data_IF_308570768557
#
_entry.id   IF_308570768557
#
_cell.length_a   1.000
_cell.length_b   1.000
_cell.length_c   1.000
_cell.angle_alpha   90.00
_cell.angle_beta   90.00
_cell.angle_gamma   90.00
#
_symmetry.space_group_name_H-M   'P 1'
#
loop_
_entity.id
_entity.type
_entity.pdbx_description
1 polymer ?
#
# COMPACT_ATOMS: atom_id res chain seq x y z
N UNK A 1 -54.98 -0.88 11.26
CA UNK A 1 -53.38 -1.61 11.23
C UNK A 1 -52.47 -0.58 10.21
N UNK A 2 -51.77 0.42 11.21
CA UNK A 2 -50.73 1.22 10.79
C UNK A 2 -49.52 0.71 10.61
N UNK A 3 -48.91 0.77 9.35
CA UNK A 3 -47.86 0.54 8.63
C UNK A 3 -46.63 1.67 8.85
N UNK A 4 -46.02 1.75 9.93
CA UNK A 4 -45.21 2.83 9.81
C UNK A 4 -43.69 2.55 9.20
N UNK A 5 -43.44 3.00 8.02
CA UNK A 5 -42.64 3.04 7.06
C UNK A 5 -41.16 3.88 8.19
N UNK A 6 -40.43 3.03 8.62
CA UNK A 6 -39.76 3.55 8.91
C UNK A 6 -37.90 3.53 7.65
N UNK A 7 -38.21 5.21 7.74
CA UNK A 7 -36.84 5.38 6.83
C UNK A 7 -35.23 5.61 7.19
N UNK A 8 -34.44 4.60 7.01
CA UNK A 8 -33.36 4.42 7.55
C UNK A 8 -32.37 5.42 6.74
N UNK A 9 -32.24 6.45 7.41
CA UNK A 9 -31.17 7.73 7.35
C UNK A 9 -29.55 6.92 7.45
N UNK A 10 -28.99 6.43 6.40
CA UNK A 10 -27.44 5.99 6.04
C UNK A 10 -26.63 7.20 6.27
N UNK A 11 -26.50 7.17 7.73
CA UNK A 11 -24.89 7.81 7.94
C UNK A 11 -23.98 7.22 6.97
N UNK A 12 -23.60 8.12 6.10
CA UNK A 12 -22.73 8.08 5.58
C UNK A 12 -21.17 8.52 6.04
N UNK A 13 -20.62 7.39 6.82
CA UNK A 13 -19.76 7.98 7.85
C UNK A 13 -18.39 8.23 6.91
N UNK A 14 -17.84 9.06 6.59
CA UNK A 14 -17.06 9.77 5.59
C UNK A 14 -15.55 9.29 6.53
N UNK A 15 -14.57 8.63 6.26
CA UNK A 15 -13.51 7.83 6.83
C UNK A 15 -12.59 9.26 6.80
N UNK A 16 -12.94 10.13 7.55
CA UNK A 16 -11.60 11.33 8.10
C UNK A 16 -10.35 10.70 8.78
N UNK A 17 -9.20 11.49 8.06
CA UNK A 17 -7.61 10.89 8.78
C UNK A 17 -7.39 9.81 8.00
N UNK A 18 -7.32 9.84 6.87
CA UNK A 18 -5.90 9.27 6.19
C UNK A 18 -4.64 9.50 6.22
N UNK A 19 -4.41 8.37 7.74
CA UNK A 19 -2.86 8.11 8.37
C UNK A 19 -2.28 8.32 6.93
N UNK A 20 -0.65 9.01 6.55
CA UNK A 20 0.18 8.83 5.95
C UNK A 20 0.41 7.49 5.75
N UNK A 21 -0.16 6.45 4.13
CA UNK A 21 -0.17 5.34 4.14
C UNK A 21 1.15 4.32 4.03
N UNK A 22 1.89 5.86 3.75
CA UNK A 22 3.16 5.39 3.40
C UNK A 22 4.55 6.23 3.77
N UNK A 23 5.88 5.95 3.56
CA UNK A 23 6.76 6.46 4.25
C UNK A 23 7.39 7.92 3.55
N UNK A 24 7.06 7.53 1.77
CA UNK A 24 6.57 8.56 0.98
C UNK A 24 6.20 10.14 1.45
N UNK A 25 4.85 9.75 2.07
CA UNK A 25 3.75 10.74 2.87
C UNK A 25 4.01 11.27 3.86
N UNK A 26 5.53 10.68 4.76
CA UNK A 26 6.06 11.35 5.82
C UNK A 26 6.51 11.95 5.49
N UNK A 27 7.21 12.57 4.37
CA UNK A 27 8.37 13.15 3.74
C UNK A 27 7.61 14.67 4.38
N UNK A 28 8.76 15.78 4.73
CA UNK A 28 8.66 17.38 4.10
C UNK A 28 8.17 17.79 2.83
N UNK A 29 6.89 18.81 2.29
CA UNK A 29 7.14 18.84 1.08
C UNK A 29 8.40 19.01 -0.32
N UNK A 30 9.36 19.92 0.55
CA UNK A 30 10.63 19.60 -0.39
C UNK A 30 11.02 18.78 -0.74
N UNK A 31 11.45 17.80 0.49
CA UNK A 31 12.20 16.39 -0.08
C UNK A 31 11.40 15.74 -0.74
N UNK A 32 9.78 15.21 -0.54
CA UNK A 32 8.82 14.79 -1.61
C UNK A 32 8.97 15.25 -3.20
N UNK A 33 9.14 16.77 -2.80
CA UNK A 33 9.19 17.22 -4.51
C UNK A 33 10.36 17.25 -5.20
N UNK A 34 11.53 16.93 -4.58
CA UNK A 34 12.91 16.70 -4.78
C UNK A 34 12.75 15.46 -5.70
N UNK A 35 12.43 14.40 -4.50
CA UNK A 35 12.58 13.02 -4.84
C UNK A 35 11.47 12.70 -6.12
N UNK A 36 10.49 13.19 -5.92
CA UNK A 36 9.19 13.33 -7.29
C UNK A 36 9.47 13.34 -8.70
N UNK A 37 10.73 14.57 -8.38
CA UNK A 37 11.64 15.07 -10.14
C UNK A 37 12.67 14.31 -10.25
N UNK A 38 13.30 13.64 -9.33
CA UNK A 38 14.87 13.35 -9.82
C UNK A 38 14.92 11.65 -9.57
N UNK A 39 14.10 10.82 -8.82
CA UNK A 39 13.96 9.30 -8.58
C UNK A 39 12.95 9.18 -9.40
N UNK A 40 13.68 7.47 -9.82
CA UNK A 40 13.35 6.84 -10.47
C UNK A 40 12.04 6.36 -9.84
N UNK A 41 11.15 5.48 -10.57
CA UNK A 41 9.96 4.88 -9.70
C UNK A 41 10.18 3.28 -10.32
N UNK A 42 9.80 2.56 -9.32
CA UNK A 42 10.18 1.26 -9.56
C UNK A 42 8.59 0.39 -8.97
N UNK A 43 8.27 -0.56 -9.09
CA UNK A 43 7.30 -1.87 -8.71
C UNK A 43 7.97 -3.07 -8.32
N UNK A 44 7.58 -3.01 -7.33
CA UNK A 44 7.80 -5.02 -6.79
C UNK A 44 6.35 -5.35 -6.48
N UNK A 45 6.14 -6.91 -6.74
CA UNK A 45 5.22 -7.65 -5.96
C UNK A 45 5.22 -8.39 -5.02
N UNK A 46 4.76 -8.72 -3.60
CA UNK A 46 4.88 -9.04 -2.74
C UNK A 46 3.78 -9.70 -2.20
N UNK A 47 3.81 -10.68 -1.26
CA UNK A 47 2.91 -11.70 -0.62
C UNK A 47 2.52 -10.88 0.92
N UNK A 48 1.28 -11.12 0.95
CA UNK A 48 0.98 -11.08 2.83
C UNK A 48 1.48 -12.10 3.50
N UNK A 49 2.60 -12.47 4.44
CA UNK A 49 2.35 -13.19 5.27
C UNK A 49 1.57 -13.91 6.53
N UNK A 50 0.95 -12.46 6.94
CA UNK A 50 0.23 -11.92 7.80
C UNK A 50 -0.75 -10.55 7.57
N UNK A 51 -1.21 -10.17 8.49
CA UNK A 51 -1.95 -9.03 8.64
C UNK A 51 -0.88 -7.66 8.50
N UNK A 52 0.32 -7.86 8.88
CA UNK A 52 1.57 -6.19 8.89
C UNK A 52 2.59 -7.14 7.65
N UNK A 53 2.89 -8.11 7.76
CA UNK A 53 4.10 -8.21 7.29
C UNK A 53 3.39 -8.58 4.91
N UNK A 54 4.68 -8.07 4.51
CA UNK A 54 4.43 -8.53 2.81
C UNK A 54 5.73 -8.75 2.59
N UNK A 55 5.60 -10.00 2.16
CA UNK A 55 7.21 -10.64 1.65
C UNK A 55 7.53 -10.49 0.19
N UNK A 56 8.37 -9.39 -0.45
CA UNK A 56 8.55 -8.75 -1.48
C UNK A 56 9.01 -10.49 -2.46
N UNK A 57 8.94 -10.82 -3.44
CA UNK A 57 9.56 -11.57 -4.39
C UNK A 57 9.46 -11.60 -5.48
N UNK A 58 9.29 -10.13 -6.12
CA UNK A 58 9.62 -9.92 -7.44
C UNK A 58 9.86 -8.84 -8.02
N UNK A 59 10.40 -7.97 -8.30
CA UNK A 59 10.48 -6.03 -8.89
C UNK A 59 9.89 -6.79 -10.66
N UNK A 60 9.26 -5.63 -10.58
CA UNK A 60 8.18 -5.56 -12.33
C UNK A 60 9.58 -5.49 -13.02
N UNK A 61 10.38 -5.10 -13.27
CA UNK A 61 11.61 -4.38 -14.13
C UNK A 61 12.88 -5.93 -14.50
N UNK A 62 12.57 -7.06 -12.99
CA UNK A 62 13.16 -8.39 -13.54
C UNK A 62 12.12 -9.04 -14.24
N UNK A 63 12.77 -10.01 -14.98
CA UNK A 63 12.24 -11.13 -15.65
C UNK A 63 11.56 -12.30 -14.91
N UNK A 64 12.84 -12.54 -13.89
CA UNK A 64 12.33 -13.26 -12.80
C UNK A 64 12.06 -12.90 -11.34
N UNK A 65 11.63 -13.57 -10.44
CA UNK A 65 11.53 -14.16 -9.35
C UNK A 65 12.55 -13.78 -8.20
N UNK A 66 12.79 -13.41 -7.18
CA UNK A 66 14.18 -13.42 -6.21
C UNK A 66 13.86 -14.85 -5.61
N UNK A 67 15.40 -14.96 -5.79
CA UNK A 67 16.16 -16.19 -4.98
C UNK A 67 15.29 -15.77 -3.64
N UNK A 68 14.94 -16.80 -2.13
CA UNK A 68 14.60 -16.97 -1.16
C UNK A 68 15.60 -15.74 -0.43
N UNK A 69 17.03 -15.92 -0.72
CA UNK A 69 17.71 -14.95 -0.08
C UNK A 69 17.76 -13.50 -0.57
N UNK A 70 17.12 -13.32 -1.37
CA UNK A 70 17.14 -11.71 -2.03
C UNK A 70 15.65 -10.93 -1.67
N UNK A 71 15.04 -12.33 -0.95
CA UNK A 71 13.37 -11.62 -0.97
C UNK A 71 13.46 -10.67 0.57
N UNK A 72 12.87 -9.64 1.05
CA UNK A 72 13.06 -9.20 2.34
C UNK A 72 11.12 -8.71 2.35
N UNK A 73 11.19 -8.12 3.47
CA UNK A 73 9.58 -8.15 4.15
C UNK A 73 9.58 -6.77 4.46
N UNK A 74 8.28 -5.97 3.70
CA UNK A 74 8.14 -4.74 4.54
C UNK A 74 6.96 -5.10 5.55
N UNK A 75 6.70 -3.75 6.07
CA UNK A 75 5.82 -3.55 6.93
C UNK A 75 4.36 -2.80 6.26
N UNK A 76 2.87 -2.93 6.90
CA UNK A 76 2.04 -2.48 6.37
C UNK A 76 1.05 -2.66 7.74
N UNK A 77 -0.36 -2.13 7.71
CA UNK A 77 -1.23 -2.57 8.48
C UNK A 77 -2.65 -3.17 7.52
N UNK A 78 -3.51 -3.78 7.84
CA UNK A 78 -4.42 -3.83 7.39
C UNK A 78 -4.76 -5.27 6.30
N UNK A 79 -3.39 -6.07 6.51
CA UNK A 79 -3.00 -6.85 5.60
C UNK A 79 -4.33 -8.15 5.60
N UNK A 80 -4.32 -8.63 3.86
CA UNK A 80 -5.11 -9.94 3.99
C UNK A 80 -3.88 -10.85 3.85
N UNK A 81 -3.92 -11.89 4.55
CA UNK A 81 -2.85 -13.16 4.50
C UNK A 81 -3.25 -13.76 3.13
N UNK A 82 -1.92 -14.17 2.30
CA UNK A 82 -1.60 -14.71 0.94
C UNK A 82 -2.25 -13.99 -0.04
N UNK A 83 -2.76 -12.59 -0.07
CA UNK A 83 -3.09 -11.73 -1.16
C UNK A 83 -1.35 -11.28 -1.78
N UNK A 84 -1.70 -10.94 -2.94
CA UNK A 84 -0.52 -10.27 -3.20
C UNK A 84 -1.08 -9.21 -3.99
N UNK A 85 0.32 -7.85 -3.55
CA UNK A 85 0.30 -6.53 -3.32
C UNK A 85 1.39 -6.16 -4.24
N UNK A 86 0.87 -4.73 -5.47
CA UNK A 86 1.97 -4.52 -6.09
C UNK A 86 2.26 -2.96 -4.97
N UNK A 87 3.55 -2.65 -5.00
CA UNK A 87 4.11 -2.10 -4.46
C UNK A 87 4.79 -0.83 -5.29
N UNK A 88 4.58 0.20 -5.03
CA UNK A 88 5.05 1.40 -5.91
C UNK A 88 5.96 2.43 -5.12
N UNK A 89 7.51 2.33 -5.72
CA UNK A 89 8.45 2.77 -4.88
C UNK A 89 8.40 4.05 -5.93
N UNK A 90 9.23 5.04 -4.82
CA UNK A 90 10.04 6.59 -5.87
C UNK A 90 11.32 6.76 -5.27
N UNK A 91 12.50 6.54 -5.61
CA UNK A 91 13.54 5.94 -5.01
C UNK A 91 13.68 4.70 -4.34
N UNK A 92 14.13 5.01 -2.55
CA UNK A 92 13.88 3.72 -1.96
C UNK A 92 12.45 4.26 -0.79
N UNK A 93 11.82 5.13 -1.46
CA UNK A 93 10.62 5.09 -0.60
C UNK A 93 9.21 4.73 -1.20
N UNK A 94 8.34 3.78 -0.38
CA UNK A 94 7.05 3.29 -0.26
C UNK A 94 6.26 4.50 -0.98
N UNK A 95 5.39 4.60 -1.92
CA UNK A 95 4.44 5.45 -2.36
C UNK A 95 3.17 4.77 -2.47
N UNK A 96 3.26 3.39 -2.93
CA UNK A 96 1.80 2.45 -2.68
C UNK A 96 1.72 1.26 -2.90
N UNK A 97 0.53 0.81 -1.87
CA UNK A 97 0.68 -0.37 -1.64
C UNK A 97 -0.84 -0.71 -1.92
N UNK A 98 -0.95 -1.37 -2.93
CA UNK A 98 -2.27 -1.84 -3.90
C UNK A 98 -2.20 -3.52 -3.84
N UNK A 99 -3.85 -3.52 -3.60
CA UNK A 99 -3.62 -5.17 -3.78
C UNK A 99 -3.97 -5.62 -5.29
N UNK A 100 -3.05 -6.62 -5.75
CA UNK A 100 -2.98 -6.98 -7.36
C UNK A 100 -3.64 -8.28 -7.55
#
# INVERSE_FOLDING_TARGET
>A
MLKTLITASTLLLSPNSQASQTDFDSLDASTERQIEQTQKTSTSYAIAEDAQRLRVFKHAEDSKMLNKNQQYTIYSNNLVKGAVYKITYKGDYVKSIEVN
#
